data_IF_363545577213
#
_entry.id   IF_363545577213
#
_cell.length_a   1.000
_cell.length_b   1.000
_cell.length_c   1.000
_cell.angle_alpha   90.00
_cell.angle_beta   90.00
_cell.angle_gamma   90.00
#
_symmetry.space_group_name_H-M   'P 1'
#
loop_
_entity.id
_entity.type
_entity.pdbx_description
1 polymer ?
#
# COMPACT_ATOMS: atom_id res chain seq x y z
N UNK A 1 10.41 -12.28 -10.11
CA UNK A 1 9.46 -11.34 -10.84
C UNK A 1 9.61 -10.25 -10.97
N UNK A 2 9.49 -10.09 -12.33
CA UNK A 2 10.15 -8.07 -12.34
C UNK A 2 8.77 -7.82 -12.27
N UNK A 3 8.25 -6.26 -12.49
CA UNK A 3 7.62 -4.78 -12.22
C UNK A 3 6.22 -5.06 -13.15
N UNK A 4 6.80 -5.51 -14.61
CA UNK A 4 5.90 -5.89 -15.58
C UNK A 4 5.30 -6.91 -15.47
N UNK A 5 5.36 -7.69 -14.95
CA UNK A 5 5.05 -9.39 -14.76
C UNK A 5 3.87 -9.05 -13.64
N UNK A 6 4.41 -8.35 -12.58
CA UNK A 6 3.77 -8.51 -11.10
C UNK A 6 2.15 -6.89 -11.88
N UNK A 7 2.11 -6.23 -12.70
CA UNK A 7 1.67 -5.25 -13.15
C UNK A 7 0.21 -5.85 -13.51
N UNK A 8 1.00 -6.74 -14.83
CA UNK A 8 -0.53 -7.50 -15.57
C UNK A 8 -1.09 -8.00 -14.72
N UNK A 9 -0.59 -9.10 -13.87
CA UNK A 9 -0.48 -10.14 -12.91
C UNK A 9 -1.97 -9.06 -11.56
N UNK A 10 -1.72 -8.24 -11.44
CA UNK A 10 -2.41 -7.14 -10.57
C UNK A 10 -3.80 -6.86 -11.61
N UNK A 11 -3.12 -6.16 -12.88
CA UNK A 11 -4.54 -5.99 -13.78
C UNK A 11 -5.68 -7.19 -13.78
N UNK A 12 -5.20 -8.58 -14.18
CA UNK A 12 -5.77 -9.96 -14.25
C UNK A 12 -6.64 -9.82 -13.06
N UNK A 13 -6.35 -9.91 -11.82
CA UNK A 13 -6.44 -9.99 -10.62
C UNK A 13 -7.74 -8.95 -10.21
N UNK A 14 -7.67 -8.14 -10.49
CA UNK A 14 -8.79 -6.69 -10.68
C UNK A 14 -9.49 -6.27 -11.48
N UNK A 15 -9.32 -6.84 -12.47
CA UNK A 15 -10.84 -7.21 -13.30
C UNK A 15 -11.85 -7.37 -13.19
N UNK A 16 -12.75 -6.28 -13.65
CA UNK A 16 -14.32 -6.25 -12.84
C UNK A 16 -14.21 -5.39 -11.62
N UNK A 17 -13.23 -4.85 -11.09
CA UNK A 17 -13.89 -4.11 -9.75
C UNK A 17 -13.98 -2.71 -10.47
N UNK A 18 -14.71 -2.17 -10.35
CA UNK A 18 -15.20 -0.53 -11.30
C UNK A 18 -14.54 0.46 -10.30
N UNK A 19 -14.11 0.40 -9.30
CA UNK A 19 -13.80 1.03 -7.90
C UNK A 19 -12.54 1.00 -7.98
N UNK A 20 -11.48 0.59 -8.18
CA UNK A 20 -9.73 0.21 -9.08
C UNK A 20 -9.57 0.50 -9.89
N UNK A 21 -8.43 1.38 -9.88
CA UNK A 21 -7.65 1.99 -11.01
C UNK A 21 -5.50 1.28 -10.31
N UNK A 22 -5.57 0.80 -11.41
CA UNK A 22 -4.42 0.49 -11.27
C UNK A 22 -3.58 1.74 -11.93
N UNK A 23 -2.23 1.61 -11.49
CA UNK A 23 -1.62 3.04 -12.23
C UNK A 23 0.33 2.63 -12.17
N UNK A 24 1.15 2.66 -13.28
CA UNK A 24 2.24 2.20 -13.39
C UNK A 24 3.34 3.04 -13.05
N UNK A 25 2.57 4.42 -12.48
CA UNK A 25 3.52 5.55 -12.40
C UNK A 25 4.96 5.50 -11.29
N UNK A 26 5.13 4.33 -10.53
CA UNK A 26 5.85 4.17 -9.80
C UNK A 26 7.15 3.42 -10.77
N UNK A 27 6.58 2.81 -11.38
CA UNK A 27 7.38 1.58 -12.58
C UNK A 27 8.27 2.34 -13.20
N UNK A 28 7.33 3.60 -13.79
CA UNK A 28 7.85 4.43 -14.81
C UNK A 28 9.24 5.36 -14.79
N UNK A 29 9.67 5.35 -13.57
CA UNK A 29 9.98 6.28 -12.78
C UNK A 29 11.75 5.15 -12.99
N UNK A 30 11.65 4.15 -13.05
CA UNK A 30 12.64 2.98 -12.96
C UNK A 30 13.98 3.22 -12.42
N UNK A 31 13.58 3.50 -11.27
CA UNK A 31 14.02 3.92 -9.78
C UNK A 31 13.28 3.06 -8.31
N UNK A 32 13.63 3.66 -7.24
CA UNK A 32 13.23 3.67 -5.95
C UNK A 32 12.35 5.16 -6.01
N UNK A 33 10.96 5.03 -5.51
CA UNK A 33 9.95 5.76 -5.30
C UNK A 33 9.63 6.14 -4.10
N UNK A 34 10.15 6.96 -3.61
CA UNK A 34 9.38 7.46 -2.04
C UNK A 34 7.64 7.56 -1.97
N UNK A 35 6.84 6.92 -1.27
CA UNK A 35 5.55 7.29 -1.63
C UNK A 35 5.05 8.87 -1.39
N UNK A 36 5.75 9.68 -0.69
CA UNK A 36 5.74 11.59 -0.78
C UNK A 36 5.58 11.44 -2.69
N UNK A 37 5.97 11.29 -3.24
CA UNK A 37 6.25 11.47 -4.78
C UNK A 37 5.09 11.07 -5.80
N UNK A 38 4.25 9.90 -5.06
CA UNK A 38 3.65 9.41 -5.39
C UNK A 38 1.94 10.20 -5.00
N UNK A 39 2.53 10.52 -3.72
CA UNK A 39 1.39 10.96 -3.12
C UNK A 39 0.83 12.60 -3.68
N UNK A 40 2.17 13.19 -4.03
CA UNK A 40 2.03 14.38 -4.39
C UNK A 40 1.89 14.08 -6.02
N UNK A 41 2.24 13.10 -6.63
CA UNK A 41 1.55 12.77 -8.20
C UNK A 41 0.33 12.86 -8.38
N UNK A 42 -0.19 11.96 -7.26
CA UNK A 42 -1.90 11.63 -7.26
C UNK A 42 -2.77 12.57 -6.70
N UNK A 43 -2.37 13.63 -5.64
CA UNK A 43 -3.02 14.93 -5.99
C UNK A 43 -2.87 16.02 -6.43
N UNK A 44 -1.96 16.21 -7.68
CA UNK A 44 -1.68 16.89 -8.52
C UNK A 44 -2.59 16.19 -9.87
N UNK A 45 -3.05 14.92 -9.73
CA UNK A 45 -3.85 14.51 -10.95
C UNK A 45 -5.04 14.18 -10.84
N UNK A 46 -5.46 13.73 -9.49
CA UNK A 46 -6.73 13.96 -9.15
C UNK A 46 -7.85 14.83 -8.19
N UNK A 47 -6.47 15.75 -7.82
CA UNK A 47 -7.03 17.09 -7.13
C UNK A 47 -8.52 16.74 -5.68
N UNK A 48 -7.88 15.64 -5.39
CA UNK A 48 -9.04 15.26 -4.36
C UNK A 48 -8.97 16.06 -2.85
N UNK A 49 -10.17 16.18 -2.80
CA UNK A 49 -10.33 16.69 -1.00
C UNK A 49 -9.68 16.42 -0.08
N UNK A 50 -9.53 14.75 -0.14
CA UNK A 50 -8.94 14.29 0.96
C UNK A 50 -8.20 12.77 0.56
N UNK A 51 -7.20 12.51 0.59
CA UNK A 51 -6.47 11.82 0.28
C UNK A 51 -6.15 10.22 1.00
N UNK A 52 -6.51 9.14 1.26
CA UNK A 52 -5.64 7.81 1.93
C UNK A 52 -5.54 7.53 1.55
N UNK A 53 -4.16 7.17 2.40
CA UNK A 53 -2.58 6.27 2.18
C UNK A 53 -2.99 4.67 3.33
N UNK A 54 -3.12 3.60 2.30
CA UNK A 54 -3.54 2.33 2.98
C UNK A 54 -2.52 1.71 3.11
N UNK A 55 -2.59 1.33 4.72
CA UNK A 55 -1.43 0.44 4.60
C UNK A 55 -1.90 -0.78 5.48
N UNK A 56 -0.82 -2.10 5.64
CA UNK A 56 -0.50 -3.02 6.66
C UNK A 56 -0.23 -2.55 7.93
N UNK A 57 -0.58 -3.20 9.11
CA UNK A 57 0.11 -2.94 10.09
C UNK A 57 1.48 -3.07 10.73
N UNK A 58 2.21 -3.68 9.66
CA UNK A 58 3.68 -4.10 9.43
C UNK A 58 4.12 -3.17 8.89
N UNK A 59 3.60 -2.24 8.03
CA UNK A 59 4.34 -1.14 7.26
C UNK A 59 4.01 -0.49 8.26
N UNK A 60 3.33 0.25 9.30
CA UNK A 60 3.03 1.22 10.18
C UNK A 60 4.42 1.32 11.43
N UNK A 61 5.12 -0.16 11.92
CA UNK A 61 6.15 0.23 12.71
C UNK A 61 7.33 1.02 12.33
N UNK A 62 7.32 1.01 10.98
CA UNK A 62 8.71 1.35 10.23
C UNK A 62 7.96 2.81 9.25
N UNK A 63 6.84 3.11 9.71
CA UNK A 63 6.24 4.68 8.73
C UNK A 63 7.66 5.89 9.31
N UNK A 64 7.53 5.48 10.38
CA UNK A 64 8.80 6.86 10.84
C UNK A 64 10.26 6.95 9.85
N UNK A 65 10.65 5.89 9.73
CA UNK A 65 11.91 5.98 8.31
C UNK A 65 11.62 6.45 7.12
N UNK A 66 10.46 6.20 7.04
CA UNK A 66 9.87 6.75 5.07
C UNK A 66 10.64 7.84 4.89
N UNK A 67 10.97 8.06 4.10
CA UNK A 67 11.78 9.46 3.24
C UNK A 67 10.51 10.27 3.49
N UNK A 68 10.48 11.55 4.21
CA UNK A 68 9.88 12.75 4.33
C UNK A 68 8.72 12.39 5.24
N UNK A 69 8.36 11.32 6.44
CA UNK A 69 7.20 10.66 6.69
C UNK A 69 6.19 12.15 7.02
N UNK A 70 7.24 12.80 8.29
CA UNK A 70 6.48 13.78 8.90
C UNK A 70 5.56 14.64 8.05
N UNK A 71 6.13 15.07 6.23
CA UNK A 71 5.19 15.57 5.34
C UNK A 71 4.42 14.82 4.32
N UNK A 72 4.89 13.74 4.45
CA UNK A 72 3.80 12.50 3.50
C UNK A 72 2.16 12.58 4.63
N UNK A 73 2.83 12.37 6.15
CA UNK A 73 1.47 12.19 7.27
C UNK A 73 0.90 13.80 7.63
N UNK A 74 1.34 15.04 6.39
CA UNK A 74 0.37 15.90 6.38
C UNK A 74 -0.80 16.10 4.99
N UNK A 75 -0.02 15.27 4.45
CA UNK A 75 -0.60 15.25 2.80
C UNK A 75 -1.75 14.18 2.84
N UNK A 76 -2.04 13.14 3.82
CA UNK A 76 -2.81 11.97 3.61
C UNK A 76 -3.47 11.73 4.67
N UNK A 77 -4.58 10.80 5.05
CA UNK A 77 -5.29 10.56 5.95
C UNK A 77 -4.57 8.93 5.75
N UNK A 78 -3.96 8.75 7.01
CA UNK A 78 -3.62 7.27 7.46
C UNK A 78 -4.65 6.30 7.25
N UNK A 79 -4.38 5.27 6.89
CA UNK A 79 -5.60 4.06 7.04
C UNK A 79 -4.82 3.02 7.23
N UNK A 80 -4.93 2.09 8.30
CA UNK A 80 -4.21 0.95 8.99
C UNK A 80 -5.19 -0.25 8.64
N UNK A 81 -4.77 -1.26 7.84
CA UNK A 81 -5.11 -2.74 8.30
C UNK A 81 -4.71 -3.27 9.16
N UNK A 82 -5.81 -4.33 10.16
CA UNK A 82 -4.95 -5.14 11.14
C UNK A 82 -4.25 -6.31 10.43
N UNK A 83 -2.97 -6.49 10.56
CA UNK A 83 -1.94 -7.84 10.36
C UNK A 83 -1.85 -8.80 11.26
N UNK A 84 -2.51 -10.24 10.89
CA UNK A 84 -2.29 -11.15 12.23
C UNK A 84 -0.36 -11.44 12.35
N UNK A 85 -0.08 -11.15 13.28
CA UNK A 85 1.26 -11.51 13.79
C UNK A 85 1.92 -9.99 14.31
N UNK A 86 1.37 -8.74 13.92
CA UNK A 86 1.55 -7.24 14.38
C UNK A 86 0.51 -6.92 14.78
N UNK A 87 1.25 -6.46 16.70
CA UNK A 87 0.51 -6.02 17.15
C UNK A 87 0.32 -4.14 16.64
N UNK A 88 -1.33 -3.89 17.50
CA UNK A 88 -1.38 -2.48 17.07
C UNK A 88 -0.69 -1.69 17.70
N UNK A 89 -0.48 -0.49 16.90
CA UNK A 89 0.68 0.62 17.85
C UNK A 89 -0.34 1.88 17.51
N UNK A 90 0.41 2.90 18.47
CA UNK A 90 -0.44 4.22 18.72
C UNK A 90 -0.05 4.75 17.11
N UNK A 91 -1.04 5.54 16.55
CA UNK A 91 -1.04 6.70 15.64
C UNK A 91 -2.01 7.05 15.28
N UNK A 92 -2.09 8.26 14.47
CA UNK A 92 -3.15 9.40 14.20
C UNK A 92 -3.47 8.58 12.77
N UNK A 93 -4.85 8.01 12.47
CA UNK A 93 -5.97 7.95 11.48
C UNK A 93 -6.93 6.75 12.02
N UNK A 94 -7.01 5.99 10.90
CA UNK A 94 -8.21 5.39 11.32
C UNK A 94 -7.39 3.62 11.33
N UNK A 95 -7.81 2.94 12.13
CA UNK A 95 -7.43 1.56 12.20
C UNK A 95 -8.81 0.34 11.47
N UNK A 96 -8.14 -0.35 11.07
CA UNK A 96 -9.29 -1.25 10.85
C UNK A 96 -9.17 -2.80 10.66
N UNK A 97 -10.02 -3.63 12.29
CA UNK A 97 -9.71 -4.61 12.03
C UNK A 97 -9.85 -6.12 11.01
N UNK A 98 -9.17 -6.95 10.56
CA UNK A 98 -9.36 -7.93 9.35
C UNK A 98 -10.51 -9.08 9.59
N UNK A 99 -11.77 -8.58 9.77
CA UNK A 99 -12.68 -9.85 10.47
C UNK A 99 -13.07 -10.73 9.38
N UNK A 100 -12.89 -12.02 9.25
CA UNK A 100 -13.22 -12.86 8.63
C UNK A 100 -11.85 -13.89 7.72
N UNK A 101 -10.75 -12.55 8.22
CA UNK A 101 -9.34 -13.68 7.87
C UNK A 101 -8.84 -14.13 9.38
N UNK A 102 -8.44 -15.18 9.42
CA UNK A 102 -7.98 -16.01 10.29
C UNK A 102 -6.44 -16.34 10.20
N UNK A 103 -6.45 -16.41 8.90
CA UNK A 103 -4.78 -16.91 8.42
C UNK A 103 -3.65 -15.63 8.10
N UNK A 104 -2.79 -16.15 8.39
CA UNK A 104 -1.13 -15.10 8.04
C UNK A 104 -0.86 -15.19 7.00
N UNK A 105 -1.40 -15.13 5.64
CA UNK A 105 -1.61 -14.65 4.16
C UNK A 105 -0.55 -13.71 4.02
N UNK A 106 0.28 -14.28 2.81
CA UNK A 106 1.52 -13.26 2.14
C UNK A 106 1.60 -13.71 1.08
N UNK A 107 1.98 -12.98 0.22
CA UNK A 107 3.14 -13.39 -1.02
C UNK A 107 4.84 -13.89 -0.52
N UNK A 108 5.11 -14.03 0.63
CA UNK A 108 6.30 -14.60 0.72
C UNK A 108 5.56 -16.42 1.02
N UNK A 109 4.91 -16.79 1.49
CA UNK A 109 4.04 -18.02 1.92
C UNK A 109 3.75 -18.32 0.77
N UNK A 110 2.91 -17.58 0.05
CA UNK A 110 2.35 -18.31 -1.57
C UNK A 110 3.69 -18.44 -2.25
N UNK A 111 4.97 -17.96 -2.31
CA UNK A 111 5.97 -17.97 -2.93
C UNK A 111 6.70 -19.31 -2.88
N UNK A 112 6.46 -20.16 -1.23
CA UNK A 112 7.57 -20.63 -0.55
C UNK A 112 6.56 -21.93 -1.16
N UNK A 113 4.74 -21.45 -0.99
CA UNK A 113 4.65 -23.00 -1.21
C UNK A 113 4.44 -23.24 -2.62
N UNK A 114 4.65 -22.53 -3.88
CA UNK A 114 5.24 -22.62 -5.22
C UNK A 114 6.45 -23.21 -5.41
N UNK A 115 7.33 -23.16 -5.14
CA UNK A 115 8.97 -23.08 -4.99
C UNK A 115 9.60 -21.94 -5.41
N UNK A 116 8.98 -20.85 -6.06
CA UNK A 116 9.41 -19.84 -6.43
C UNK A 116 9.79 -18.41 -5.90
#
# INVERSE_FOLDING_TARGET
MDAQTRFKELERALKGMDRVLLSDFEIKQERAVPTIESVIYFQKLYRPKTLYLVIGADCLRHLSSWTNAKELLKRVELVVFERIGYEEIQFKGRYFPLKGIDAPISSSAIRASLGV
#
